data_IF_878897640475
#
_entry.id   IF_878897640475
#
_cell.length_a   1.000
_cell.length_b   1.000
_cell.length_c   1.000
_cell.angle_alpha   90.00
_cell.angle_beta   90.00
_cell.angle_gamma   90.00
#
_symmetry.space_group_name_H-M   'P 1'
#
loop_
_entity.id
_entity.type
_entity.pdbx_description
1 polymer ?
#
# COMPACT_ATOMS: atom_id res chain seq x y z
N UNK A 1 -4.62 -8.03 12.23
CA UNK A 1 -4.05 -7.20 10.91
C UNK A 1 -5.35 -6.44 10.60
N UNK A 2 -4.83 -5.04 11.46
CA UNK A 2 -5.38 -3.98 11.13
C UNK A 2 -4.80 -3.08 9.89
N UNK A 3 -5.89 -3.01 9.04
CA UNK A 3 -4.80 -1.93 7.86
C UNK A 3 -5.42 -0.57 7.76
N UNK A 4 -4.83 0.62 8.13
CA UNK A 4 -5.54 1.65 7.95
C UNK A 4 -5.00 2.42 6.87
N UNK A 5 -5.68 3.07 5.82
CA UNK A 5 -5.11 3.30 4.49
C UNK A 5 -4.99 5.46 4.97
N UNK A 6 -3.73 5.62 4.58
CA UNK A 6 -3.34 7.17 5.27
C UNK A 6 -3.73 8.26 4.13
N UNK A 7 -4.63 8.99 3.98
CA UNK A 7 -5.30 10.03 3.46
C UNK A 7 -4.20 11.12 3.04
N UNK A 8 -3.80 11.65 4.56
CA UNK A 8 -3.14 12.81 4.66
C UNK A 8 -1.71 13.22 3.75
N UNK A 9 -2.38 13.87 2.94
CA UNK A 9 -1.45 14.55 1.82
C UNK A 9 0.52 15.00 2.67
N UNK A 10 0.10 15.13 3.89
CA UNK A 10 1.45 15.71 4.21
C UNK A 10 2.31 15.01 5.62
N UNK A 11 2.22 13.37 5.35
CA UNK A 11 2.86 12.87 6.51
C UNK A 11 4.28 12.71 6.15
N UNK A 12 5.05 12.53 6.78
CA UNK A 12 6.34 13.15 6.87
C UNK A 12 6.97 11.04 7.52
N UNK A 13 6.27 10.53 7.39
CA UNK A 13 6.84 9.04 7.25
C UNK A 13 6.40 8.55 6.28
N UNK A 14 5.59 8.89 5.23
CA UNK A 14 5.37 8.69 3.82
C UNK A 14 6.63 9.50 2.53
N UNK A 15 6.48 9.27 1.33
CA UNK A 15 7.17 9.86 0.42
C UNK A 15 6.05 10.66 -0.28
N UNK A 16 6.34 12.07 -0.74
CA UNK A 16 4.64 12.86 -1.46
C UNK A 16 4.68 11.88 -2.48
N UNK A 17 5.45 11.18 -3.16
CA UNK A 17 4.96 9.90 -4.63
C UNK A 17 3.78 9.28 -3.90
N UNK A 18 4.11 9.09 -3.28
CA UNK A 18 3.32 7.27 -2.34
C UNK A 18 1.98 8.48 -1.95
N UNK A 19 1.86 9.13 -1.51
CA UNK A 19 0.49 9.94 -1.23
C UNK A 19 -0.02 10.28 -1.95
N UNK A 20 0.87 10.83 -3.00
CA UNK A 20 -0.67 11.45 -4.21
C UNK A 20 -0.77 10.13 -4.71
N UNK A 21 0.01 9.03 -5.10
CA UNK A 21 -0.85 7.66 -5.74
C UNK A 21 -1.88 7.33 -4.52
N UNK A 22 -2.02 7.70 -3.09
CA UNK A 22 -2.62 7.09 -2.20
C UNK A 22 -2.05 5.55 -1.72
N UNK A 23 -0.68 5.39 -1.98
CA UNK A 23 -0.45 4.25 -1.80
C UNK A 23 0.37 3.95 -0.45
N UNK A 24 -0.10 5.32 0.41
CA UNK A 24 0.07 4.85 1.96
C UNK A 24 -0.80 4.60 3.03
N UNK A 25 -0.42 2.85 3.48
CA UNK A 25 -0.88 1.92 4.19
C UNK A 25 0.08 2.04 5.88
N UNK A 26 -1.05 1.67 6.64
CA UNK A 26 -0.75 1.59 8.15
C UNK A 26 -0.99 0.27 8.38
N UNK A 27 -0.26 -0.79 8.97
CA UNK A 27 -0.45 -1.75 8.79
C UNK A 27 -0.16 -2.64 9.81
N UNK A 28 -0.82 -2.61 11.11
CA UNK A 28 -0.33 -3.05 12.72
C UNK A 28 0.53 -1.71 12.86
N UNK A 29 0.06 -0.63 12.87
CA UNK A 29 1.05 0.97 13.31
C UNK A 29 2.27 0.44 13.10
N UNK A 30 2.61 0.02 11.63
CA UNK A 30 4.06 -0.49 10.89
C UNK A 30 3.69 0.53 9.57
N UNK A 31 4.43 1.21 8.78
CA UNK A 31 4.47 2.12 7.78
C UNK A 31 4.49 1.12 6.16
N UNK A 32 3.39 1.05 5.46
CA UNK A 32 3.74 0.53 4.23
C UNK A 32 3.61 1.28 2.97
N UNK A 33 4.43 1.76 2.21
CA UNK A 33 4.42 2.62 0.82
C UNK A 33 4.19 1.18 -0.19
N UNK A 34 3.14 2.03 -1.25
CA UNK A 34 2.92 1.69 -2.08
C UNK A 34 3.21 2.80 -3.25
N UNK A 35 4.35 2.52 -4.23
CA UNK A 35 4.82 3.26 -5.34
C UNK A 35 4.48 2.67 -6.64
N UNK A 36 3.74 2.64 -7.40
CA UNK A 36 3.17 2.53 -8.67
C UNK A 36 4.37 3.28 -9.31
N UNK A 37 5.04 2.37 -10.13
CA UNK A 37 5.76 2.45 -11.30
C UNK A 37 5.04 2.29 -12.49
N UNK A 38 4.46 1.81 -12.66
CA UNK A 38 3.80 1.56 -14.27
C UNK A 38 2.39 0.81 -13.61
N UNK A 39 1.55 0.47 -15.42
CA UNK A 39 0.17 -0.14 -14.75
C UNK A 39 -0.11 -1.46 -14.36
N UNK A 40 1.62 -2.04 -15.06
CA UNK A 40 2.23 -3.82 -14.49
C UNK A 40 2.86 -3.89 -13.19
N UNK A 41 3.76 -2.64 -12.66
CA UNK A 41 4.45 -2.50 -11.40
C UNK A 41 4.62 -1.65 -10.76
N UNK A 42 4.64 -2.20 -9.19
CA UNK A 42 4.47 -1.36 -8.37
C UNK A 42 5.67 -1.67 -7.43
N UNK A 43 6.57 -0.77 -6.36
CA UNK A 43 7.55 -1.09 -5.70
C UNK A 43 7.00 -0.78 -4.25
N UNK A 44 7.15 -2.04 -3.48
CA UNK A 44 6.27 -1.71 -2.08
C UNK A 44 7.47 -1.87 -0.97
N UNK A 45 7.78 -0.78 -0.18
CA UNK A 45 8.68 -0.64 1.09
C UNK A 45 7.70 -1.11 2.27
N UNK A 46 8.11 -1.68 3.32
CA UNK A 46 7.55 -2.04 4.52
C UNK A 46 8.59 -3.22 5.60
N UNK A 47 8.19 -3.34 6.61
CA UNK A 47 8.68 -4.49 7.43
C UNK A 47 8.58 -5.58 6.97
N UNK A 48 7.34 -6.10 6.70
CA UNK A 48 6.65 -7.49 6.84
C UNK A 48 6.40 -8.10 5.14
N UNK A 49 7.17 -8.55 4.51
CA UNK A 49 7.08 -9.01 3.28
C UNK A 49 5.42 -9.62 3.21
N UNK A 50 4.97 -10.50 3.56
CA UNK A 50 3.59 -11.01 4.16
C UNK A 50 2.63 -10.12 3.94
N UNK A 51 2.89 -8.98 4.18
CA UNK A 51 1.67 -8.24 4.22
C UNK A 51 1.82 -7.04 2.70
N UNK A 52 3.02 -7.28 1.97
CA UNK A 52 2.68 -6.66 0.65
C UNK A 52 2.00 -6.91 0.04
N UNK A 53 1.34 -8.58 -0.59
CA UNK A 53 0.77 -9.10 -1.56
C UNK A 53 -0.98 -8.18 -1.13
N UNK A 54 -0.88 -7.95 0.04
CA UNK A 54 -2.07 -7.55 0.69
C UNK A 54 -2.43 -6.24 0.42
N UNK A 55 -1.00 -5.25 0.63
CA UNK A 55 -1.22 -4.08 0.37
C UNK A 55 -1.29 -3.85 -1.11
N UNK A 56 -0.58 -4.35 -2.17
CA UNK A 56 -0.65 -4.44 -3.79
C UNK A 56 -2.17 -5.03 -4.01
N UNK A 57 -2.71 -5.37 -3.49
CA UNK A 57 -3.90 -6.03 -3.56
C UNK A 57 -5.08 -4.87 -3.39
N UNK A 58 -4.72 -3.89 -2.35
CA UNK A 58 -5.44 -3.14 -1.85
C UNK A 58 -4.92 -1.90 -2.93
N UNK A 59 -4.38 -1.51 -3.22
CA UNK A 59 -3.47 -0.61 -4.24
C UNK A 59 -4.16 -0.71 -5.63
N UNK A 60 -4.52 -1.87 -6.05
CA UNK A 60 -4.76 -2.27 -7.51
C UNK A 60 -6.18 -2.20 -7.45
N UNK A 61 -6.75 -2.97 -6.74
CA UNK A 61 -8.28 -3.56 -6.40
C UNK A 61 -8.69 -2.57 -5.80
N UNK A 62 -10.01 -2.03 -6.39
CA UNK A 62 -11.32 -1.40 -5.96
C UNK A 62 -12.32 -2.43 -6.20
N UNK A 63 -11.41 -3.80 -6.20
CA UNK A 63 -11.81 -5.48 -6.18
C UNK A 63 -12.01 -5.90 -5.10
N UNK A 64 -12.95 -5.93 -3.86
CA UNK A 64 -13.17 -7.43 -3.37
C UNK A 64 -12.36 -8.41 -2.86
N UNK A 65 -11.98 -8.37 -1.52
CA UNK A 65 -11.89 -9.90 -0.91
C UNK A 65 -12.03 -10.94 -1.82
N UNK A 66 -11.70 -11.75 -2.72
CA UNK A 66 -12.17 -12.77 -3.08
C UNK A 66 -10.99 -13.06 -4.34
N UNK A 67 -9.71 -14.09 -3.75
CA UNK A 67 -8.79 -14.84 -4.70
C UNK A 67 -7.99 -14.44 -5.92
N UNK A 68 -6.90 -14.10 -6.23
CA UNK A 68 -5.85 -14.59 -6.85
C UNK A 68 -4.81 -14.10 -6.09
N UNK A 69 -4.46 -14.70 -5.21
CA UNK A 69 -2.86 -15.21 -4.96
C UNK A 69 -2.23 -16.58 -5.93
N UNK A 70 -2.06 -16.48 -7.15
CA UNK A 70 -1.24 -17.80 -7.53
C UNK A 70 -0.10 -17.53 -7.81
#
# INVERSE_FOLDING_TARGET
MEIKRVTEYNNPLFSQIVLNQRGAFLIDEEPYEIEIISSDSASVKGKNRENYVLCICKSFTGLTYTSYCF
#
